data_IF_945590762182
#
_entry.id   IF_945590762182
#
_cell.length_a   1.000
_cell.length_b   1.000
_cell.length_c   1.000
_cell.angle_alpha   90.00
_cell.angle_beta   90.00
_cell.angle_gamma   90.00
#
_symmetry.space_group_name_H-M   'P 1'
#
loop_
_entity.id
_entity.type
_entity.pdbx_description
1 polymer ?
#
# COMPACT_ATOMS: atom_id res chain seq x y z
N UNK A 1 -49.60 -46.07 36.95
CA UNK A 1 -50.33 -45.08 38.18
C UNK A 1 -48.70 -44.14 38.70
N UNK A 2 -48.29 -43.53 38.60
CA UNK A 2 -47.12 -42.97 40.03
C UNK A 2 -48.24 -42.40 40.27
N UNK A 3 -47.43 -41.85 41.47
CA UNK A 3 -46.42 -41.40 42.32
C UNK A 3 -46.18 -41.93 43.85
N UNK A 4 -44.75 -41.75 44.22
CA UNK A 4 -43.74 -40.62 44.50
C UNK A 4 -42.74 -40.87 45.27
N UNK A 5 -41.94 -39.63 45.48
CA UNK A 5 -40.87 -39.52 46.05
C UNK A 5 -40.30 -39.17 47.50
N UNK A 6 -39.18 -39.71 47.80
CA UNK A 6 -38.41 -38.57 48.58
C UNK A 6 -36.92 -39.57 48.57
N UNK A 7 -35.66 -38.89 48.43
CA UNK A 7 -35.00 -37.52 48.51
C UNK A 7 -33.71 -37.80 49.19
N UNK A 8 -33.11 -35.98 48.66
CA UNK A 8 -31.86 -35.97 49.06
C UNK A 8 -30.22 -36.46 48.07
N UNK A 9 -29.64 -35.41 47.74
CA UNK A 9 -28.12 -35.93 46.98
C UNK A 9 -28.00 -34.37 46.46
N UNK A 10 -27.94 -33.09 46.30
CA UNK A 10 -27.13 -32.69 45.89
C UNK A 10 -25.84 -32.52 46.14
N UNK A 11 -24.73 -32.83 45.26
CA UNK A 11 -23.97 -32.30 45.27
C UNK A 11 -23.18 -32.54 44.08
N UNK A 12 -22.73 -31.67 43.62
CA UNK A 12 -21.17 -30.84 42.63
C UNK A 12 -21.14 -31.66 41.14
N UNK A 13 -21.66 -30.79 40.43
CA UNK A 13 -20.95 -30.98 39.02
C UNK A 13 -19.26 -30.74 39.06
N UNK A 14 -18.40 -31.71 38.48
CA UNK A 14 -17.01 -31.44 38.28
C UNK A 14 -17.17 -30.94 37.03
N UNK A 15 -16.61 -29.85 36.28
CA UNK A 15 -16.66 -29.39 35.32
C UNK A 15 -14.89 -29.92 34.86
N UNK A 16 -14.61 -31.37 34.21
CA UNK A 16 -13.13 -31.71 34.18
C UNK A 16 -13.11 -32.85 33.37
N UNK A 17 -13.91 -32.83 32.13
CA UNK A 17 -13.50 -33.58 31.03
C UNK A 17 -14.02 -33.13 29.64
N UNK A 18 -12.75 -32.08 29.32
CA UNK A 18 -12.39 -31.62 27.30
C UNK A 18 -12.39 -32.84 26.99
N UNK A 19 -13.58 -33.37 26.43
CA UNK A 19 -13.15 -34.43 25.55
C UNK A 19 -12.07 -33.38 24.12
N UNK A 20 -11.32 -34.01 23.76
CA UNK A 20 -10.42 -33.89 22.86
C UNK A 20 -10.64 -34.18 21.35
N UNK A 21 -11.58 -33.65 20.97
CA UNK A 21 -12.20 -34.04 19.67
C UNK A 21 -10.98 -33.61 18.93
N UNK A 22 -10.61 -34.61 17.77
CA UNK A 22 -8.92 -34.91 16.96
C UNK A 22 -10.17 -33.25 16.41
N UNK A 23 -8.72 -32.57 15.46
CA UNK A 23 -9.28 -31.83 14.64
C UNK A 23 -9.42 -32.39 13.13
N UNK A 24 -10.59 -32.25 12.96
CA UNK A 24 -11.10 -32.71 11.34
C UNK A 24 -10.34 -31.91 10.87
N UNK A 25 -10.21 -32.82 9.68
CA UNK A 25 -8.73 -32.80 8.73
C UNK A 25 -8.96 -31.46 7.73
N UNK A 26 -7.74 -30.59 8.40
CA UNK A 26 -7.64 -29.27 7.23
C UNK A 26 -8.11 -29.78 6.03
N UNK A 27 -9.25 -29.51 6.03
CA UNK A 27 -9.83 -30.03 4.22
C UNK A 27 -8.94 -27.97 3.92
N UNK A 28 -7.44 -28.62 2.86
CA UNK A 28 -7.07 -27.94 2.05
C UNK A 28 -7.59 -26.83 1.03
N UNK A 29 -7.60 -25.60 2.05
CA UNK A 29 -8.26 -23.85 1.70
C UNK A 29 -7.30 -23.30 1.89
N UNK A 30 -5.59 -23.69 1.44
CA UNK A 30 -4.48 -22.53 2.15
C UNK A 30 -3.26 -22.76 1.16
N UNK A 31 -2.90 -21.86 0.66
CA UNK A 31 -2.39 -21.56 -0.47
C UNK A 31 -1.47 -23.12 -0.83
N UNK A 32 -1.93 -23.76 -2.42
CA UNK A 32 -1.43 -24.36 -3.24
C UNK A 32 -0.62 -23.78 -3.95
N UNK A 33 0.87 -24.31 -3.46
CA UNK A 33 2.16 -24.02 -4.74
C UNK A 33 2.33 -25.13 -5.26
N UNK A 34 2.43 -24.43 -6.66
CA UNK A 34 2.11 -25.05 -7.85
C UNK A 34 3.10 -26.77 -7.53
N UNK A 35 2.47 -27.84 -8.38
CA UNK A 35 3.39 -28.78 -8.02
C UNK A 35 4.59 -29.40 -8.85
N UNK A 36 5.49 -28.34 -10.06
CA UNK A 36 6.63 -28.60 -10.49
C UNK A 36 7.02 -27.62 -10.05
N UNK A 37 7.30 -26.84 -8.94
CA UNK A 37 7.93 -26.23 -7.71
C UNK A 37 8.43 -27.39 -6.60
N UNK A 38 9.72 -27.98 -7.04
CA UNK A 38 10.90 -28.68 -5.69
C UNK A 38 10.72 -27.78 -4.70
N UNK A 39 10.05 -27.69 -4.06
CA UNK A 39 10.39 -26.78 -2.73
C UNK A 39 11.45 -27.74 -1.59
N UNK A 40 11.29 -29.02 -1.83
CA UNK A 40 12.70 -29.96 -1.04
C UNK A 40 14.16 -29.19 -1.95
N UNK A 41 13.98 -29.09 -2.60
CA UNK A 41 15.47 -28.81 -2.88
C UNK A 41 15.73 -27.28 -3.25
N UNK A 42 14.84 -26.49 -3.36
CA UNK A 42 14.58 -24.82 -3.00
C UNK A 42 15.52 -24.71 -1.45
N UNK A 43 14.38 -25.68 -0.61
CA UNK A 43 14.86 -25.71 0.74
C UNK A 43 16.79 -25.96 0.88
N UNK A 44 17.47 -26.94 0.18
CA UNK A 44 18.49 -27.17 0.40
C UNK A 44 19.08 -26.66 -0.10
N UNK A 45 19.10 -25.70 -1.26
CA UNK A 45 20.27 -24.57 -1.97
C UNK A 45 20.19 -23.29 -0.98
N UNK A 46 19.33 -23.19 -0.55
CA UNK A 46 19.07 -21.99 0.25
C UNK A 46 19.93 -22.65 1.94
N UNK A 47 20.12 -23.87 2.24
CA UNK A 47 20.72 -23.96 3.21
C UNK A 47 21.92 -24.22 2.92
N UNK A 48 22.60 -24.27 1.89
CA UNK A 48 23.86 -24.32 1.55
C UNK A 48 24.83 -22.88 1.44
N UNK A 49 23.95 -21.95 0.75
CA UNK A 49 24.33 -20.53 0.32
C UNK A 49 23.50 -19.61 0.76
N UNK A 50 22.15 -19.81 1.35
CA UNK A 50 20.65 -18.36 0.61
C UNK A 50 20.67 -17.92 -0.57
N UNK A 51 21.05 -19.73 -1.72
CA UNK A 51 20.51 -18.29 -3.01
C UNK A 51 20.22 -19.86 -3.72
N UNK A 52 19.04 -20.33 -3.69
CA UNK A 52 18.05 -20.93 -5.24
C UNK A 52 18.44 -20.51 -6.30
N UNK A 53 19.34 -20.62 -7.58
CA UNK A 53 18.94 -19.71 -8.87
C UNK A 53 20.04 -20.39 -9.52
N UNK A 54 19.18 -20.01 -11.05
CA UNK A 54 19.81 -20.23 -11.83
C UNK A 54 21.66 -20.04 -12.15
N UNK A 55 22.40 -21.29 -12.46
CA UNK A 55 24.21 -20.75 -12.39
C UNK A 55 24.35 -19.27 -12.34
N UNK A 56 24.09 -18.86 -13.79
CA UNK A 56 24.99 -17.50 -14.21
C UNK A 56 24.31 -16.46 -13.01
N UNK A 57 23.47 -16.24 -12.08
CA UNK A 57 23.04 -15.74 -11.32
C UNK A 57 23.17 -15.79 -9.97
N UNK A 58 23.52 -16.86 -9.58
CA UNK A 58 23.88 -17.42 -8.03
C UNK A 58 25.67 -16.57 -7.55
N UNK A 59 26.32 -16.21 -8.32
CA UNK A 59 27.30 -15.25 -7.88
C UNK A 59 26.55 -13.57 -7.21
N UNK A 60 26.14 -13.09 -8.33
CA UNK A 60 25.35 -11.71 -8.21
C UNK A 60 24.76 -12.00 -6.83
N UNK A 61 23.89 -12.92 -6.96
CA UNK A 61 22.84 -13.06 -5.83
C UNK A 61 23.31 -13.30 -4.18
N UNK A 62 24.63 -14.01 -4.43
CA UNK A 62 25.76 -14.12 -3.02
C UNK A 62 26.37 -12.93 -3.02
N UNK A 63 26.42 -12.04 -3.30
CA UNK A 63 27.21 -10.51 -3.32
C UNK A 63 25.88 -9.83 -2.35
N UNK A 64 24.35 -9.94 -3.05
CA UNK A 64 23.45 -9.17 -2.15
C UNK A 64 23.62 -9.92 -0.67
N UNK A 65 23.76 -11.00 -0.33
CA UNK A 65 22.92 -11.83 0.91
C UNK A 65 24.51 -11.31 1.40
N UNK A 66 26.38 -11.18 0.83
CA UNK A 66 27.12 -10.85 1.67
C UNK A 66 26.85 -9.47 1.93
N UNK A 67 26.21 -8.63 1.42
CA UNK A 67 25.65 -7.30 1.80
C UNK A 67 25.00 -7.19 2.67
N UNK A 68 23.85 -7.46 2.57
CA UNK A 68 22.44 -8.04 3.38
C UNK A 68 23.31 -8.28 5.19
N UNK A 69 23.79 -9.18 4.71
CA UNK A 69 24.58 -9.61 6.30
C UNK A 69 25.44 -8.51 6.75
N UNK A 70 26.25 -7.90 6.01
CA UNK A 70 27.52 -6.87 6.74
C UNK A 70 26.41 -5.76 7.28
N UNK A 71 25.08 -5.66 6.83
CA UNK A 71 23.90 -4.74 7.10
C UNK A 71 23.22 -5.25 8.55
N UNK A 72 23.46 -6.74 8.54
CA UNK A 72 22.57 -7.37 9.90
C UNK A 72 21.80 -8.01 10.03
N UNK A 73 21.62 -7.94 8.35
CA UNK A 73 20.24 -9.05 8.00
C UNK A 73 20.76 -10.22 7.42
N UNK A 74 19.99 -11.38 7.79
CA UNK A 74 20.22 -12.82 7.03
C UNK A 74 18.88 -12.82 6.01
N UNK A 75 19.26 -13.01 4.67
CA UNK A 75 18.52 -12.78 3.24
C UNK A 75 18.91 -14.17 2.51
N UNK A 76 18.12 -14.73 1.86
CA UNK A 76 18.08 -15.44 1.08
C UNK A 76 17.29 -15.40 0.02
N UNK A 77 17.93 -15.62 -1.15
CA UNK A 77 17.01 -15.51 -2.49
C UNK A 77 16.69 -17.11 -3.18
N UNK A 78 15.46 -16.52 -3.83
CA UNK A 78 15.06 -17.67 -4.72
C UNK A 78 14.63 -16.99 -6.07
N UNK A 79 15.29 -18.08 -7.28
CA UNK A 79 14.73 -17.24 -8.66
C UNK A 79 13.92 -18.25 -9.03
N UNK A 80 12.64 -18.38 -9.01
CA UNK A 80 11.76 -18.74 -10.64
C UNK A 80 11.90 -18.44 -11.53
N UNK A 81 12.51 -19.55 -12.65
CA UNK A 81 13.06 -19.12 -14.20
C UNK A 81 11.46 -19.36 -14.71
N UNK A 82 10.55 -19.35 -14.26
CA UNK A 82 9.30 -19.29 -14.98
C UNK A 82 7.94 -18.92 -14.69
N UNK A 83 7.33 -17.81 -14.96
CA UNK A 83 6.62 -16.65 -14.43
C UNK A 83 5.48 -17.74 -13.77
N UNK A 84 4.79 -17.48 -12.85
CA UNK A 84 3.91 -18.24 -12.12
C UNK A 84 2.69 -17.21 -12.15
N UNK A 85 1.68 -18.32 -12.61
CA UNK A 85 0.14 -17.70 -13.01
C UNK A 85 -0.64 -16.96 -11.79
N UNK A 86 -0.19 -16.97 -10.72
CA UNK A 86 -0.39 -16.16 -9.58
C UNK A 86 0.74 -15.65 -8.92
N UNK A 87 0.32 -14.02 -8.90
CA UNK A 87 1.39 -13.21 -8.32
C UNK A 87 1.28 -14.20 -6.32
N UNK A 88 0.39 -14.36 -6.05
CA UNK A 88 0.40 -15.02 -4.56
C UNK A 88 1.49 -16.34 -3.88
N UNK A 89 1.51 -17.37 -5.00
CA UNK A 89 2.64 -17.90 -5.30
C UNK A 89 3.89 -17.77 -4.78
N UNK A 90 4.66 -16.90 -5.17
CA UNK A 90 5.84 -16.20 -4.74
C UNK A 90 6.09 -15.72 -3.57
N UNK A 91 4.89 -15.26 -2.60
CA UNK A 91 4.66 -14.60 -1.30
C UNK A 91 4.20 -16.00 -0.51
N UNK A 92 4.03 -17.08 -0.65
CA UNK A 92 3.57 -18.72 -0.35
C UNK A 92 4.71 -19.49 -0.56
N UNK A 93 5.80 -19.80 -1.24
CA UNK A 93 6.72 -19.81 -1.55
C UNK A 93 7.61 -19.20 -0.43
N UNK A 94 8.07 -18.27 -0.08
CA UNK A 94 8.68 -17.27 0.65
C UNK A 94 8.50 -18.03 2.08
N UNK A 95 7.10 -17.77 2.25
CA UNK A 95 6.84 -17.69 3.69
C UNK A 95 6.71 -19.01 4.19
N UNK A 96 6.77 -20.21 3.10
CA UNK A 96 6.83 -22.01 3.64
C UNK A 96 8.78 -21.53 3.77
N UNK A 97 9.29 -21.64 2.76
CA UNK A 97 10.75 -21.45 2.91
C UNK A 97 11.21 -21.06 4.67
N UNK A 98 10.91 -19.65 4.42
CA UNK A 98 11.05 -18.51 5.97
C UNK A 98 10.64 -19.72 6.78
N UNK A 99 9.33 -20.17 6.89
CA UNK A 99 9.24 -20.85 8.30
C UNK A 99 10.27 -21.82 8.74
N UNK A 100 10.76 -22.38 7.66
CA UNK A 100 12.09 -23.82 7.71
C UNK A 100 13.73 -22.88 8.08
N UNK A 101 13.91 -21.94 7.70
CA UNK A 101 15.56 -21.39 7.00
C UNK A 101 15.34 -20.12 8.28
N UNK A 102 14.28 -19.39 8.75
CA UNK A 102 14.27 -17.74 9.11
C UNK A 102 14.58 -17.24 8.55
N UNK A 103 15.34 -15.89 8.99
CA UNK A 103 15.62 -14.60 8.21
C UNK A 103 14.65 -14.11 7.35
N UNK A 104 14.83 -13.56 6.49
CA UNK A 104 14.17 -12.97 5.27
C UNK A 104 14.62 -13.72 3.78
N UNK A 105 12.86 -14.31 3.21
CA UNK A 105 13.24 -14.82 2.18
C UNK A 105 12.55 -14.05 1.02
N UNK A 106 13.08 -13.84 0.11
CA UNK A 106 12.34 -13.30 -1.28
C UNK A 106 12.61 -14.22 -2.40
N UNK A 107 11.82 -14.11 -3.10
CA UNK A 107 11.22 -14.96 -4.10
C UNK A 107 10.87 -13.83 -5.22
N UNK A 108 11.73 -13.88 -6.53
CA UNK A 108 12.18 -13.15 -7.49
C UNK A 108 11.31 -14.15 -8.62
N UNK A 109 11.02 -14.46 -9.79
CA UNK A 109 10.29 -14.65 -10.74
C UNK A 109 10.42 -13.44 -12.02
N UNK A 110 9.87 -13.92 -13.43
CA UNK A 110 10.35 -13.05 -14.41
C UNK A 110 8.93 -11.99 -14.72
N UNK A 111 7.37 -12.16 -13.73
CA UNK A 111 6.74 -11.43 -13.56
C UNK A 111 5.90 -10.66 -12.19
N UNK A 112 6.96 -11.34 -11.42
CA UNK A 112 6.58 -11.02 -10.13
C UNK A 112 7.25 -11.17 -8.84
N UNK A 113 7.18 -10.77 -7.58
CA UNK A 113 8.25 -11.00 -6.34
C UNK A 113 7.24 -11.37 -5.08
N UNK A 114 8.22 -12.16 -4.30
CA UNK A 114 7.29 -12.46 -3.13
C UNK A 114 8.09 -12.46 -2.02
N UNK A 115 8.10 -12.11 -0.76
CA UNK A 115 8.93 -12.09 0.43
C UNK A 115 7.95 -12.50 1.83
N UNK A 116 9.01 -12.89 2.89
CA UNK A 116 8.83 -13.06 3.84
C UNK A 116 9.70 -12.67 4.77
N UNK A 117 9.54 -12.33 5.84
CA UNK A 117 10.64 -11.25 6.41
C UNK A 117 9.89 -11.16 8.66
N UNK A 118 10.42 -11.92 9.73
CA UNK A 118 10.11 -11.39 10.89
C UNK A 118 11.39 -10.31 10.77
N UNK A 119 11.87 -9.15 10.32
CA UNK A 119 12.45 -8.26 10.71
C UNK A 119 12.06 -7.09 9.85
N UNK A 120 11.21 -7.05 8.57
CA UNK A 120 10.66 -6.18 7.89
C UNK A 120 9.14 -6.32 8.17
N UNK A 121 8.65 -4.87 7.97
CA UNK A 121 6.61 -4.61 8.54
C UNK A 121 6.29 -5.31 7.05
N UNK A 122 5.27 -5.70 7.05
CA UNK A 122 4.30 -6.34 5.96
C UNK A 122 3.98 -4.86 4.67
N UNK A 123 4.68 -3.23 5.29
CA UNK A 123 4.17 -1.95 4.69
C UNK A 123 5.66 -2.23 3.97
N UNK A 124 6.90 -2.58 4.64
CA UNK A 124 8.17 -2.38 4.02
C UNK A 124 9.03 -3.30 2.87
N UNK A 125 7.95 -4.66 3.00
CA UNK A 125 7.87 -5.74 2.34
C UNK A 125 7.22 -5.64 1.34
N UNK A 126 5.54 -4.82 1.08
CA UNK A 126 5.11 -4.76 -0.32
C UNK A 126 5.85 -3.42 -0.92
N UNK A 127 6.48 -1.98 -0.15
CA UNK A 127 6.82 -1.29 -0.46
C UNK A 127 7.83 -0.87 -1.59
N UNK A 128 8.90 -2.69 -1.20
CA UNK A 128 10.13 -2.70 -1.83
C UNK A 128 10.04 -3.53 -2.72
N UNK A 129 8.78 -3.48 -3.41
CA UNK A 129 8.44 -4.60 -5.00
C UNK A 129 8.33 -3.71 -5.94
N UNK A 130 8.32 -2.46 -5.76
CA UNK A 130 7.97 -1.13 -6.82
C UNK A 130 9.24 -0.97 -7.35
N UNK A 131 9.24 -1.07 -8.43
CA UNK A 131 10.39 -0.67 -10.04
C UNK A 131 11.68 -1.74 -9.61
N UNK A 132 10.95 -2.55 -9.56
CA UNK A 132 12.11 -3.89 -9.65
C UNK A 132 12.80 -4.04 -11.23
N UNK A 133 14.13 -4.12 -11.00
CA UNK A 133 14.22 -4.65 -12.51
C UNK A 133 14.33 -6.38 -13.09
N UNK A 134 12.95 -6.69 -12.53
CA UNK A 134 12.95 -8.50 -12.66
C UNK A 134 13.69 -9.07 -13.72
N UNK A 135 14.16 -8.40 -14.87
CA UNK A 135 14.67 -9.20 -16.00
C UNK A 135 16.11 -9.65 -15.45
N UNK A 136 16.93 -8.53 -14.41
CA UNK A 136 18.03 -9.03 -13.82
C UNK A 136 17.84 -9.36 -12.45
N UNK A 137 17.49 -10.65 -11.90
CA UNK A 137 17.12 -10.91 -10.69
C UNK A 137 18.58 -10.12 -10.00
N UNK A 138 19.42 -10.39 -10.11
CA UNK A 138 20.48 -9.87 -8.82
C UNK A 138 20.47 -8.61 -8.46
N UNK A 139 19.84 -7.70 -9.24
CA UNK A 139 20.26 -5.93 -9.31
C UNK A 139 18.38 -5.88 -8.81
N UNK A 140 17.59 -6.93 -8.99
CA UNK A 140 16.35 -6.47 -8.61
C UNK A 140 16.65 -7.11 -7.40
N UNK A 141 17.19 -8.48 -6.67
CA UNK A 141 17.08 -8.84 -5.53
C UNK A 141 18.34 -7.21 -4.59
N UNK A 142 19.02 -6.97 -4.93
CA UNK A 142 19.75 -5.74 -4.72
C UNK A 142 18.71 -4.44 -3.79
N UNK A 143 18.32 -4.08 -4.80
CA UNK A 143 16.80 -2.83 -5.48
C UNK A 143 16.33 -3.06 -4.24
N UNK A 144 15.40 -4.40 -4.02
CA UNK A 144 14.38 -4.67 -3.15
C UNK A 144 14.96 -4.85 -1.83
N UNK A 145 16.45 -5.65 -1.49
CA UNK A 145 16.86 -5.46 -0.24
C UNK A 145 17.33 -3.64 0.26
N UNK A 146 17.68 -3.04 -0.92
CA UNK A 146 17.80 -1.38 0.05
C UNK A 146 16.23 -0.79 0.05
N UNK A 147 15.64 -0.85 -0.73
CA UNK A 147 14.24 -0.65 -0.63
C UNK A 147 13.67 -0.69 1.12
N UNK A 148 13.63 -2.24 1.18
CA UNK A 148 13.29 -2.41 2.54
C UNK A 148 13.94 -2.04 4.17
N UNK A 149 15.42 -1.84 3.69
CA UNK A 149 16.03 -1.32 4.79
C UNK A 149 16.19 0.29 4.49
N UNK A 150 15.51 0.96 3.70
CA UNK A 150 15.46 2.36 3.29
C UNK A 150 14.75 3.00 4.69
N UNK A 151 15.67 4.08 5.04
CA UNK A 151 15.22 4.91 6.64
C UNK A 151 13.51 5.48 6.24
N UNK A 152 12.99 4.70 7.04
CA UNK A 152 11.44 5.50 6.75
C UNK A 152 11.38 6.60 7.16
N UNK A 153 10.61 7.43 6.54
CA UNK A 153 10.17 8.90 6.99
C UNK A 153 9.33 8.62 7.84
N UNK A 154 9.74 9.53 8.85
CA UNK A 154 9.49 9.16 10.41
C UNK A 154 7.54 10.50 10.31
N UNK A 155 6.68 9.72 9.41
CA UNK A 155 5.38 10.89 9.28
C UNK A 155 4.73 11.22 10.56
N UNK A 156 5.30 11.14 11.78
CA UNK A 156 4.47 11.17 13.20
C UNK A 156 5.62 12.76 13.31
N UNK A 157 6.72 12.75 12.98
CA UNK A 157 7.80 13.87 13.24
C UNK A 157 7.54 14.61 12.20
N UNK A 158 7.36 14.40 11.09
CA UNK A 158 6.45 15.59 9.75
C UNK A 158 5.32 15.85 10.39
N UNK A 159 4.80 15.18 10.95
CA UNK A 159 2.85 15.90 11.11
C UNK A 159 3.48 16.95 12.82
N UNK A 160 3.80 16.46 13.46
CA UNK A 160 4.21 16.85 14.54
C UNK A 160 4.87 18.68 14.50
N UNK A 161 5.73 18.43 13.51
CA UNK A 161 6.19 20.09 13.13
C UNK A 161 5.60 20.73 12.30
N UNK A 162 4.64 20.19 11.50
CA UNK A 162 3.74 20.75 10.53
C UNK A 162 2.25 21.55 11.87
N UNK A 163 2.22 20.83 12.40
CA UNK A 163 1.36 21.30 13.98
C UNK A 163 1.65 22.38 14.36
N UNK A 164 2.88 21.90 14.85
CA UNK A 164 3.78 23.25 15.57
C UNK A 164 3.62 24.54 14.87
N UNK A 165 3.81 24.36 13.50
CA UNK A 165 3.84 25.40 12.44
C UNK A 165 2.50 26.02 12.27
N UNK A 166 1.23 25.53 12.20
CA UNK A 166 -0.03 25.78 12.18
C UNK A 166 -0.01 26.32 13.61
N UNK A 167 0.14 25.97 14.84
CA UNK A 167 -0.15 26.71 15.80
C UNK A 167 0.17 28.04 16.08
N UNK A 168 1.94 28.09 16.00
CA UNK A 168 2.40 29.13 15.69
C UNK A 168 1.82 30.23 15.01
N UNK A 169 1.60 30.33 14.03
CA UNK A 169 1.10 30.83 12.80
C UNK A 169 -0.11 31.38 13.34
N UNK A 170 -0.86 30.58 13.77
CA UNK A 170 -2.09 31.00 14.53
C UNK A 170 -2.31 31.94 15.43
N UNK A 171 -1.27 31.78 16.46
CA UNK A 171 -0.75 32.89 17.29
C UNK A 171 -0.70 33.82 16.83
N UNK A 172 0.27 34.04 16.05
CA UNK A 172 1.15 35.15 15.28
C UNK A 172 -0.13 36.29 14.47
N UNK A 173 -1.11 35.27 13.56
CA UNK A 173 -1.95 36.00 13.54
C UNK A 173 -2.96 36.56 14.19
N UNK A 174 -3.70 35.65 15.26
CA UNK A 174 -4.46 36.30 16.30
C UNK A 174 -3.50 37.60 17.16
N UNK A 175 -2.51 37.35 17.80
CA UNK A 175 -1.81 38.80 18.14
C UNK A 175 -1.67 40.08 17.10
N UNK A 176 -1.64 39.53 15.94
CA UNK A 176 -1.57 40.64 15.16
C UNK A 176 -3.11 41.63 14.65
N UNK A 177 -3.91 40.32 14.84
CA UNK A 177 -5.54 41.10 14.45
C UNK A 177 -5.90 41.59 15.66
N UNK A 178 -5.71 41.54 17.40
CA UNK A 178 -5.74 42.01 18.28
C UNK A 178 -5.22 43.46 18.39
N UNK A 179 -4.10 43.61 17.51
CA UNK A 179 -3.55 45.16 17.45
C UNK A 179 -4.69 45.87 16.60
N UNK A 180 -5.16 45.47 15.60
CA UNK A 180 -5.80 46.13 14.83
C UNK A 180 -7.05 46.42 15.31
N UNK A 181 -7.86 45.91 16.01
CA UNK A 181 -9.39 46.05 16.43
C UNK A 181 -9.35 47.61 17.40
N UNK A 182 -7.97 48.11 18.05
CA UNK A 182 -7.76 49.53 18.89
C UNK A 182 -7.75 50.65 17.86
N UNK A 183 -8.07 50.51 16.72
CA UNK A 183 -8.06 52.00 15.94
C UNK A 183 -9.02 52.09 15.22
N UNK A 184 -10.16 51.57 15.19
CA UNK A 184 -11.45 51.35 14.67
C UNK A 184 -12.30 51.90 15.42
N UNK A 185 -12.33 52.68 16.88
CA UNK A 185 -13.56 53.20 17.52
C UNK A 185 -13.11 54.68 17.66
N UNK A 186 -13.07 55.46 16.08
CA UNK A 186 -13.27 57.11 16.32
C UNK A 186 -14.11 57.29 14.73
N UNK A 187 -15.12 56.97 14.51
CA UNK A 187 -16.15 57.50 12.99
C UNK A 187 -17.79 56.83 14.10
N UNK A 188 -17.92 57.21 14.42
CA UNK A 188 -19.18 57.64 14.77
C UNK A 188 -19.93 58.43 15.93
N UNK A 189 -19.37 59.72 15.52
CA UNK A 189 -20.37 60.97 16.28
C UNK A 189 -19.91 62.11 15.46
N UNK A 190 -20.83 62.76 15.03
CA UNK A 190 -21.25 63.82 14.16
C UNK A 190 -21.21 63.30 12.93
N UNK A 191 -22.65 63.74 12.14
CA UNK A 191 -23.31 64.91 12.20
C UNK A 191 -24.88 64.07 11.22
N UNK A 192 -25.65 64.58 12.19
CA UNK A 192 -27.14 64.69 11.43
C UNK A 192 -27.42 66.48 11.32
N UNK A 193 -27.45 66.77 10.16
CA UNK A 193 -28.39 67.86 9.93
C UNK A 193 -29.00 68.26 8.23
N UNK A 194 -30.20 68.19 8.00
CA UNK A 194 -30.78 69.39 6.54
C UNK A 194 -30.87 68.49 5.15
N UNK A 195 -32.24 67.41 5.91
CA UNK A 195 -33.19 67.95 4.53
C UNK A 195 -33.59 68.28 3.07
N UNK A 196 -34.44 67.82 2.67
CA UNK A 196 -34.57 67.81 1.11
C UNK A 196 -34.90 68.79 0.35
N UNK A 197 -34.84 68.73 -1.08
CA UNK A 197 -36.22 69.15 -1.59
C UNK A 197 -35.21 69.63 -3.37
N UNK A 198 -36.15 68.90 -4.17
CA UNK A 198 -36.10 69.33 -6.04
C UNK A 198 -35.81 68.66 -6.96
N UNK A 199 -36.74 67.65 -7.38
CA UNK A 199 -37.53 67.37 -8.28
C UNK A 199 -36.51 67.32 -9.58
N UNK A 200 -36.77 65.98 -10.63
CA UNK A 200 -36.17 65.73 -11.90
C UNK A 200 -37.09 66.19 -12.74
N UNK A 201 -36.89 66.31 -14.32
CA UNK A 201 -36.30 64.56 -14.83
C UNK A 201 -35.76 65.01 -16.18
N UNK A 202 -35.93 63.24 -17.23
CA UNK A 202 -35.80 63.40 -17.96
C UNK A 202 -34.70 61.71 -18.31
N UNK A 203 -35.17 60.68 -18.73
CA UNK A 203 -34.63 59.31 -18.99
C UNK A 203 -34.37 59.97 -21.28
N UNK A 204 -34.18 58.36 -21.52
CA UNK A 204 -33.70 56.88 -21.07
C UNK A 204 -32.55 56.66 -22.03
N UNK A 205 -31.65 55.82 -21.43
CA UNK A 205 -31.06 55.26 -22.61
C UNK A 205 -30.72 53.83 -21.71
N UNK A 206 -31.10 52.67 -21.91
CA UNK A 206 -30.56 51.30 -23.01
C UNK A 206 -29.69 50.90 -22.55
N UNK A 207 -29.29 49.48 -22.12
CA UNK A 207 -28.80 48.34 -22.84
C UNK A 207 -27.16 48.03 -22.31
N UNK A 208 -26.72 46.62 -22.40
CA UNK A 208 -25.91 45.60 -22.21
C UNK A 208 -24.74 45.53 -21.27
N UNK A 209 -25.03 44.45 -20.50
CA UNK A 209 -23.55 43.38 -20.16
C UNK A 209 -22.14 43.32 -21.32
N UNK A 210 -21.09 43.45 -20.52
CA UNK A 210 -20.53 42.82 -21.49
C UNK A 210 -19.95 41.36 -21.70
N UNK A 211 -19.38 41.12 -22.70
CA UNK A 211 -19.92 39.93 -23.69
C UNK A 211 -18.94 38.84 -23.17
N UNK A 212 -18.98 37.82 -22.79
CA UNK A 212 -18.19 36.55 -22.63
C UNK A 212 -18.05 36.02 -23.92
N UNK A 213 -16.78 36.15 -24.82
CA UNK A 213 -16.67 35.13 -26.01
C UNK A 213 -14.99 35.60 -26.45
N UNK A 214 -14.45 33.87 -26.30
CA UNK A 214 -13.43 33.85 -27.18
C UNK A 214 -12.99 32.21 -27.19
N UNK A 215 -14.19 31.92 -28.05
CA UNK A 215 -14.02 30.85 -28.61
C UNK A 215 -13.01 29.57 -28.92
N UNK A 216 -13.22 28.60 -30.08
CA UNK A 216 -13.02 26.91 -29.84
C UNK A 216 -12.09 26.85 -31.16
N UNK A 217 -11.17 25.72 -30.87
CA UNK A 217 -11.06 24.96 -32.29
C UNK A 217 -10.42 23.15 -31.88
N UNK A 218 -10.11 22.33 -32.43
CA UNK A 218 -10.65 21.40 -33.20
C UNK A 218 -10.51 19.89 -32.68
N UNK A 219 -11.93 19.29 -33.01
CA UNK A 219 -12.66 18.59 -33.95
C UNK A 219 -11.32 17.14 -34.02
N UNK A 220 -11.43 15.96 -33.95
CA UNK A 220 -11.22 14.99 -34.77
C UNK A 220 -11.86 14.05 -34.47
N UNK A 221 -13.28 13.43 -35.54
CA UNK A 221 -13.71 12.12 -35.45
C UNK A 221 -13.05 11.23 -36.17
N UNK A 222 -12.77 10.29 -35.56
CA UNK A 222 -12.56 8.65 -35.96
C UNK A 222 -13.41 7.73 -35.88
N UNK A 223 -13.82 7.46 -36.79
CA UNK A 223 -14.83 6.17 -37.48
C UNK A 223 -13.93 5.20 -37.36
N UNK A 224 -14.06 3.70 -37.22
CA UNK A 224 -13.38 2.60 -37.22
C UNK A 224 -14.38 2.33 -37.65
N UNK A 225 -14.21 1.61 -39.10
CA UNK A 225 -14.84 1.15 -40.14
C UNK A 225 -14.51 -0.68 -39.94
N UNK A 226 -15.24 -1.40 -39.80
CA UNK A 226 -15.37 -3.21 -39.65
C UNK A 226 -15.60 -3.62 -40.99
N UNK A 227 -14.51 -4.36 -41.38
CA UNK A 227 -14.39 -5.24 -42.61
C UNK A 227 -13.50 -5.46 -42.94
N UNK A 228 -13.01 -6.87 -42.81
CA UNK A 228 -13.64 -8.22 -42.93
C UNK A 228 -12.51 -9.21 -42.72
N UNK A 229 -13.02 -10.88 -42.71
CA UNK A 229 -12.05 -11.59 -42.93
C UNK A 229 -11.49 -12.16 -44.28
N UNK A 230 -10.37 -12.48 -44.88
CA UNK A 230 -10.42 -13.01 -45.82
C UNK A 230 -9.30 -14.84 -45.92
N UNK A 231 -10.30 -15.59 -45.90
CA UNK A 231 -10.28 -16.56 -46.37
C UNK A 231 -9.51 -17.00 -47.45
N UNK A 232 -8.68 -18.15 -47.35
CA UNK A 232 -8.14 -18.85 -48.82
C UNK A 232 -7.10 -18.62 -49.86
N UNK A 233 -6.61 -19.80 -49.74
CA UNK A 233 -5.80 -20.77 -50.77
C UNK A 233 -4.14 -20.52 -51.81
N UNK A 234 -4.05 -21.67 -51.49
CA UNK A 234 -2.81 -22.47 -52.89
C UNK A 234 -2.10 -21.47 -53.52
N UNK A 235 -0.75 -22.03 -53.72
CA UNK A 235 -0.04 -23.46 -54.33
C UNK A 235 1.08 -23.65 -54.38
#
# INVERSE_FOLDING_TARGET
>A
MSPGSTSSGAALADPGTFVLAAPVGATDNLSIIPEDIDMAALLADIQDDHVAAPADQVAGLREVVAHAKAEGYDVSFVVLPEAQPKFTYYRDIASQLQSETGGTVIVLGPNSVGSSSPYFSRVQQEEATDNLTLTNPPLAARQMFDQMTEPGVNWTLVTLVLLVVVVVGAVLARLRGLHISRNATTRDTSESASSPTVAAPSGPATVAAPPSDAEPSDADDASVESGGPGSDSRA
#
